data_IF_426036282914
#
_entry.id   IF_426036282914
#
_cell.length_a   1.000
_cell.length_b   1.000
_cell.length_c   1.000
_cell.angle_alpha   90.00
_cell.angle_beta   90.00
_cell.angle_gamma   90.00
#
_symmetry.space_group_name_H-M   'P 1'
#
loop_
_entity.id
_entity.type
_entity.pdbx_description
1 polymer ?
#
# COMPACT_ATOMS: atom_id res chain seq x y z
N UNK A 1 -1.51 14.28 15.65
CA UNK A 1 -1.96 13.60 14.35
C UNK A 1 -1.02 13.10 13.41
N UNK A 2 -1.34 12.05 12.95
CA UNK A 2 -0.36 10.42 12.63
C UNK A 2 -0.74 10.67 11.11
N UNK A 3 -0.05 10.22 10.16
CA UNK A 3 -0.12 9.92 8.75
C UNK A 3 -0.12 8.85 8.60
N UNK A 4 -1.48 8.85 7.90
CA UNK A 4 -1.41 7.14 7.28
C UNK A 4 -1.00 6.76 6.46
N UNK A 5 -0.32 5.41 5.96
CA UNK A 5 0.30 5.14 4.75
C UNK A 5 -0.23 3.49 4.34
N UNK A 6 -0.64 3.69 2.93
CA UNK A 6 -0.93 2.43 2.17
C UNK A 6 0.20 2.32 1.19
N UNK A 7 1.04 1.17 1.57
CA UNK A 7 1.78 0.83 0.53
C UNK A 7 1.39 -1.24 -0.43
N UNK A 8 1.19 -0.93 -1.94
CA UNK A 8 1.29 -2.16 -1.99
C UNK A 8 2.38 -1.84 -3.86
N UNK A 9 2.47 -2.93 -4.27
CA UNK A 9 3.28 -3.79 -5.21
C UNK A 9 2.63 -4.14 -6.15
N UNK A 10 2.15 -3.67 -7.39
CA UNK A 10 1.71 -4.75 -8.70
C UNK A 10 1.05 -3.48 -10.05
N UNK A 11 1.20 -4.11 -11.25
CA UNK A 11 1.34 -3.39 -12.15
C UNK A 11 0.10 -2.28 -12.13
N UNK A 12 0.73 -1.00 -13.11
CA UNK A 12 -0.21 0.16 -13.33
C UNK A 12 -0.21 0.55 -14.87
N UNK A 13 -1.36 1.38 -15.22
CA UNK A 13 -1.10 1.49 -16.26
C UNK A 13 -0.48 3.42 -16.28
N UNK A 14 0.39 3.89 -17.13
CA UNK A 14 1.23 4.66 -17.00
C UNK A 14 0.68 5.27 -17.93
N UNK A 15 0.03 6.91 -17.92
CA UNK A 15 -0.53 7.71 -19.13
C UNK A 15 -0.85 9.28 -18.89
N UNK A 16 -0.65 9.91 -19.69
CA UNK A 16 -0.76 11.72 -19.39
C UNK A 16 -2.45 11.73 -18.57
N UNK A 17 -2.46 12.42 -17.72
CA UNK A 17 -3.86 13.02 -16.98
C UNK A 17 -4.35 13.80 -18.54
N UNK A 18 -5.75 13.54 -18.73
CA UNK A 18 -5.97 14.22 -20.01
C UNK A 18 -6.39 15.60 -20.21
N UNK A 19 -6.51 16.30 -18.63
CA UNK A 19 -6.75 17.59 -18.31
C UNK A 19 -5.47 18.39 -18.03
N UNK A 20 -4.24 17.74 -17.16
CA UNK A 20 -3.45 18.21 -16.38
C UNK A 20 -2.53 18.27 -17.87
N UNK A 21 -2.43 17.15 -18.70
CA UNK A 21 -1.21 17.31 -19.36
C UNK A 21 -0.11 16.89 -18.44
N UNK A 22 0.01 15.81 -17.31
CA UNK A 22 1.33 15.52 -16.25
C UNK A 22 1.42 13.90 -16.65
N UNK A 23 2.12 13.23 -16.21
CA UNK A 23 2.39 12.06 -16.45
C UNK A 23 1.54 11.39 -15.03
N UNK A 24 0.63 10.37 -15.46
CA UNK A 24 -0.50 10.04 -13.95
C UNK A 24 -0.69 8.46 -14.14
N UNK A 25 -0.80 7.61 -13.17
CA UNK A 25 -1.34 6.20 -12.93
C UNK A 25 -2.62 5.90 -12.92
N UNK A 26 -2.79 4.88 -13.53
CA UNK A 26 -4.23 4.57 -13.53
C UNK A 26 -4.09 2.69 -13.03
N UNK A 27 -5.55 2.41 -12.63
CA UNK A 27 -5.65 0.54 -12.55
C UNK A 27 -6.39 0.25 -11.58
N UNK A 28 -6.22 -0.94 -11.03
CA UNK A 28 -7.37 -1.70 -10.04
C UNK A 28 -6.11 -1.75 -8.97
N UNK A 29 -4.92 -1.69 -9.13
CA UNK A 29 -3.63 -1.97 -8.17
C UNK A 29 -3.31 0.03 -7.66
N UNK A 30 -3.98 0.63 -8.06
CA UNK A 30 -3.76 2.33 -7.66
C UNK A 30 -5.17 2.20 -6.82
N UNK A 31 -6.09 1.57 -7.13
CA UNK A 31 -6.94 2.07 -6.74
C UNK A 31 -7.29 0.55 -5.35
N UNK A 32 -6.38 0.05 -5.17
CA UNK A 32 -6.48 -1.26 -3.91
C UNK A 32 -5.26 -0.32 -3.11
N UNK A 33 -4.26 0.38 -3.12
CA UNK A 33 -3.77 1.31 -2.07
C UNK A 33 -4.30 2.01 -1.73
N UNK A 34 -5.12 2.89 -2.73
CA UNK A 34 -6.05 3.97 -1.69
C UNK A 34 -6.98 3.17 -0.91
N UNK A 35 -7.66 2.40 -0.83
CA UNK A 35 -8.50 1.63 -0.06
C UNK A 35 -7.52 0.54 1.12
N UNK A 36 -6.38 0.77 1.38
CA UNK A 36 -5.68 0.55 2.52
C UNK A 36 -5.34 1.75 3.73
N UNK A 37 -5.20 3.32 3.09
CA UNK A 37 -4.71 4.12 3.68
C UNK A 37 -6.03 4.72 4.39
N UNK A 38 -7.32 4.31 4.34
CA UNK A 38 -8.00 5.17 5.10
C UNK A 38 -8.93 4.38 6.02
N UNK A 39 -7.89 3.17 6.26
CA UNK A 39 -8.36 1.83 7.42
C UNK A 39 -6.96 2.20 8.14
N UNK A 40 -6.15 2.10 7.64
CA UNK A 40 -4.62 2.23 8.13
C UNK A 40 -4.49 3.41 9.56
N UNK A 41 -4.28 2.74 10.56
CA UNK A 41 -4.07 3.40 12.15
C UNK A 41 -3.31 4.72 11.97
N UNK A 42 -3.65 5.56 12.16
CA UNK A 42 -2.72 6.79 12.69
C UNK A 42 -1.48 6.78 12.91
N UNK A 43 -0.76 6.89 12.09
CA UNK A 43 0.79 6.78 12.52
C UNK A 43 1.59 5.89 11.94
N UNK A 44 0.72 4.65 11.05
CA UNK A 44 1.29 3.81 10.90
C UNK A 44 1.23 3.43 9.23
N UNK A 45 2.26 2.59 8.72
CA UNK A 45 2.59 2.48 7.65
C UNK A 45 1.98 0.78 7.12
N UNK A 46 0.93 0.52 6.52
CA UNK A 46 0.26 -0.57 6.23
C UNK A 46 0.82 -1.24 4.53
N UNK A 47 1.17 -2.37 4.71
CA UNK A 47 1.34 -3.03 3.38
C UNK A 47 0.95 -4.24 3.25
N UNK A 48 0.80 -4.49 1.76
CA UNK A 48 -0.04 -5.83 1.18
C UNK A 48 1.42 -6.54 1.03
N UNK A 49 1.26 -7.89 1.25
CA UNK A 49 1.39 -9.24 1.38
C UNK A 49 2.87 -8.98 -0.10
N UNK A 50 2.39 -8.52 -1.39
CA UNK A 50 3.26 -8.09 -2.60
C UNK A 50 4.25 -6.90 -2.03
N UNK A 51 4.26 -6.37 -1.83
CA UNK A 51 5.10 -5.13 -0.96
C UNK A 51 6.04 -5.44 0.06
N UNK A 52 5.58 -6.45 0.82
CA UNK A 52 6.24 -7.37 2.16
C UNK A 52 7.47 -8.35 1.45
N UNK A 53 6.79 -9.19 0.24
CA UNK A 53 7.60 -9.93 -0.38
C UNK A 53 8.66 -9.49 -1.28
N UNK A 54 8.96 -8.31 -1.46
CA UNK A 54 9.40 -7.34 -2.48
C UNK A 54 10.49 -6.46 -1.64
N UNK A 55 9.76 -6.32 -0.17
CA UNK A 55 11.22 -5.92 1.20
C UNK A 55 11.74 -7.17 1.85
N UNK A 56 11.30 -8.18 1.78
CA UNK A 56 12.17 -9.66 1.80
C UNK A 56 12.90 -9.72 0.69
N UNK A 57 12.44 -10.06 -0.68
CA UNK A 57 13.48 -10.08 -1.84
C UNK A 57 14.88 -8.91 -1.95
N UNK A 58 15.02 -7.83 -1.52
CA UNK A 58 15.32 -6.42 -1.59
C UNK A 58 15.25 -5.88 -0.06
N UNK A 59 15.87 -6.11 1.11
CA UNK A 59 16.35 -5.74 2.11
C UNK A 59 16.54 -3.95 2.29
N UNK A 60 15.67 -3.58 2.71
CA UNK A 60 16.16 -1.74 3.70
C UNK A 60 16.60 -2.31 5.33
N UNK A 61 17.67 -2.22 5.60
CA UNK A 61 18.06 -1.71 6.93
C UNK A 61 17.26 -1.31 7.67
N UNK A 62 16.93 -1.63 8.96
CA UNK A 62 15.72 -1.28 9.84
C UNK A 62 14.66 -1.60 9.51
N UNK A 63 14.25 -1.66 8.70
CA UNK A 63 13.29 -2.01 8.08
C UNK A 63 11.99 -3.40 7.95
N UNK A 64 11.33 -3.56 9.20
CA UNK A 64 10.75 -4.97 9.20
C UNK A 64 9.29 -5.12 8.88
N UNK A 65 8.87 -5.90 7.93
CA UNK A 65 6.67 -6.07 7.72
C UNK A 65 6.90 -7.41 8.69
N UNK A 66 6.05 -6.85 9.51
CA UNK A 66 5.17 -7.38 10.66
C UNK A 66 3.95 -7.89 9.85
N UNK A 67 3.45 -8.97 10.25
CA UNK A 67 2.27 -9.50 9.47
C UNK A 67 1.14 -9.35 11.09
N UNK A 68 -0.15 -8.81 10.43
CA UNK A 68 -0.99 -8.11 11.37
C UNK A 68 -2.27 -9.13 10.82
N UNK A 69 -2.52 -10.19 10.22
CA UNK A 69 -3.77 -10.63 9.77
C UNK A 69 -4.48 -10.37 8.69
N UNK A 70 -5.53 -10.95 8.71
CA UNK A 70 -6.81 -10.30 7.43
C UNK A 70 -7.64 -8.55 7.89
N UNK A 71 -7.07 -8.29 6.64
CA UNK A 71 -7.53 -6.40 7.02
C UNK A 71 -8.33 -6.21 5.81
N UNK A 72 -9.74 -5.59 6.22
CA UNK A 72 -10.94 -5.34 5.47
C UNK A 72 -10.63 -3.84 5.00
N UNK A 73 -10.12 -3.72 3.75
CA UNK A 73 -10.03 -2.68 3.01
C UNK A 73 -11.10 -1.54 2.79
N UNK A 74 -10.72 -0.81 3.20
CA UNK A 74 -12.06 0.45 2.89
C UNK A 74 -12.93 0.42 1.39
N UNK A 75 -14.25 0.88 1.90
CA UNK A 75 -15.44 0.67 0.82
C UNK A 75 -15.34 -1.11 0.22
N UNK A 76 -15.82 -1.69 1.14
CA UNK A 76 -15.45 -2.71 0.88
C UNK A 76 -14.69 -3.92 0.11
N UNK A 77 -13.54 -2.91 -0.40
CA UNK A 77 -12.97 -3.56 -1.94
C UNK A 77 -12.60 -4.84 -1.38
N UNK A 78 -12.40 -5.37 -0.40
CA UNK A 78 -11.60 -6.55 -0.02
C UNK A 78 -11.26 -6.90 1.53
N UNK A 79 -11.05 -8.14 2.29
CA UNK A 79 -10.13 -8.08 2.91
C UNK A 79 -8.91 -9.38 2.46
N UNK A 80 -7.50 -8.66 2.67
CA UNK A 80 -6.40 -8.92 1.73
C UNK A 80 -5.43 -9.70 3.26
N UNK A 81 -4.45 -10.44 3.51
CA UNK A 81 -3.16 -10.67 4.96
C UNK A 81 -2.55 -9.01 4.19
N UNK A 82 -2.35 -8.47 5.23
CA UNK A 82 -1.68 -6.71 5.40
C UNK A 82 -0.70 -7.33 6.93
N UNK A 83 0.45 -6.47 6.28
CA UNK A 83 1.46 -6.10 7.28
C UNK A 83 1.71 -4.75 7.74
N UNK A 84 2.39 -4.60 8.70
CA UNK A 84 2.85 -3.30 9.30
C UNK A 84 4.20 -3.12 9.12
N UNK A 85 4.52 -2.29 8.91
CA UNK A 85 5.58 -1.73 8.79
C UNK A 85 6.63 -1.25 9.65
N UNK A 86 7.18 -1.71 10.45
CA UNK A 86 8.17 -1.13 11.83
C UNK A 86 9.51 -0.91 11.78
N UNK A 87 10.23 0.17 11.91
CA UNK A 87 11.68 -0.04 12.11
C UNK A 87 12.28 0.09 13.14
N UNK A 88 13.02 -0.77 12.82
CA UNK A 88 13.86 -1.45 14.49
C UNK A 88 15.32 -0.87 14.14
#
# INVERSE_FOLDING_TARGET
>A
MGLRIGVHAGPVFAAPDPIRREPSYFGTHVTRTARIEPRTPPGEVYMTASSAALLALDPVPGMTPEYVGHFATAKEFGVFPMYVLTRR
#
